data_IF_750177427561
#
_entry.id   IF_750177427561
#
_cell.length_a   1.000
_cell.length_b   1.000
_cell.length_c   1.000
_cell.angle_alpha   90.00
_cell.angle_beta   90.00
_cell.angle_gamma   90.00
#
_symmetry.space_group_name_H-M   'P 1'
#
loop_
_entity.id
_entity.type
_entity.pdbx_description
1 polymer ?
#
# COMPACT_ATOMS: atom_id res chain seq x y z
N UNK A 1 25.44 20.88 13.96
CA UNK A 1 23.55 20.93 14.25
C UNK A 1 23.00 19.78 15.15
N UNK A 2 22.71 20.11 16.27
CA UNK A 2 22.53 19.02 17.37
C UNK A 2 20.74 19.37 17.44
N UNK A 3 20.29 17.98 16.85
CA UNK A 3 18.82 17.66 16.66
C UNK A 3 18.75 16.65 17.65
N UNK A 4 17.09 16.97 18.95
CA UNK A 4 17.34 16.20 19.61
C UNK A 4 16.96 16.52 20.80
N UNK A 5 16.45 17.89 21.71
CA UNK A 5 16.59 17.93 22.68
C UNK A 5 14.85 18.42 23.33
N UNK A 6 14.12 18.35 22.79
CA UNK A 6 12.77 18.84 22.68
C UNK A 6 11.37 18.23 23.06
N UNK A 7 12.11 16.43 22.51
CA UNK A 7 10.79 15.63 22.47
C UNK A 7 11.16 14.60 23.60
N UNK A 8 9.33 15.26 24.41
CA UNK A 8 9.49 14.48 25.57
C UNK A 8 10.10 12.76 25.24
N UNK A 9 10.65 12.53 26.66
CA UNK A 9 11.47 10.96 26.63
C UNK A 9 10.18 10.24 26.69
N UNK A 10 9.56 10.26 26.54
CA UNK A 10 8.44 9.56 27.09
C UNK A 10 7.79 9.16 25.85
N UNK A 11 7.48 9.87 24.79
CA UNK A 11 6.81 9.68 23.49
C UNK A 11 7.83 8.80 23.00
N UNK A 12 7.09 8.03 22.78
CA UNK A 12 7.55 7.06 20.87
C UNK A 12 7.64 7.78 19.61
N UNK A 13 8.48 8.61 19.35
CA UNK A 13 8.77 9.31 18.61
C UNK A 13 9.62 8.85 17.42
N UNK A 14 9.50 7.46 17.21
CA UNK A 14 10.29 6.53 16.44
C UNK A 14 9.58 6.83 14.79
N UNK A 15 8.27 6.93 14.55
CA UNK A 15 7.60 7.50 13.68
C UNK A 15 7.89 8.93 13.17
N UNK A 16 8.66 9.62 14.03
CA UNK A 16 9.50 10.39 13.26
C UNK A 16 10.90 10.63 12.79
N UNK A 17 11.55 9.51 13.16
CA UNK A 17 12.88 9.39 12.21
C UNK A 17 12.54 8.30 11.59
N UNK A 18 11.63 8.73 10.40
CA UNK A 18 11.25 7.76 9.17
C UNK A 18 12.13 8.68 8.05
N UNK A 19 12.73 7.54 7.32
CA UNK A 19 14.14 7.68 6.29
C UNK A 19 12.67 8.98 5.17
N UNK A 20 13.47 9.98 4.82
CA UNK A 20 12.69 10.92 3.92
C UNK A 20 12.28 9.75 2.37
N UNK A 21 12.91 8.83 2.09
CA UNK A 21 13.12 8.14 0.82
C UNK A 21 11.65 7.13 1.56
N UNK A 22 10.92 6.69 2.53
CA UNK A 22 9.85 5.99 2.94
C UNK A 22 8.61 6.53 2.25
N UNK A 23 8.11 5.28 1.72
CA UNK A 23 6.67 5.29 0.88
C UNK A 23 5.73 5.57 2.14
N UNK A 24 4.56 6.27 1.53
CA UNK A 24 3.61 6.62 2.40
C UNK A 24 2.88 4.90 2.49
N UNK A 25 2.59 4.12 1.60
CA UNK A 25 2.26 2.74 1.92
C UNK A 25 2.73 1.95 3.12
N UNK A 26 4.46 2.45 3.19
CA UNK A 26 4.87 1.89 4.39
C UNK A 26 5.02 2.48 5.53
N UNK A 27 4.45 3.29 5.79
CA UNK A 27 4.26 4.40 6.69
C UNK A 27 2.94 3.91 7.63
N UNK A 28 1.67 3.85 6.34
CA UNK A 28 0.66 3.25 6.64
C UNK A 28 0.61 1.77 6.68
N UNK A 29 1.77 0.93 6.40
CA UNK A 29 1.72 -0.31 7.09
C UNK A 29 2.72 -0.69 8.30
N UNK A 30 3.59 0.05 8.61
CA UNK A 30 4.49 0.40 9.59
C UNK A 30 3.17 -0.10 10.51
N UNK A 31 2.52 1.27 10.82
CA UNK A 31 0.87 1.36 11.78
C UNK A 31 0.07 0.81 11.86
N UNK A 32 -0.14 -0.25 11.05
CA UNK A 32 -0.81 -1.43 10.96
C UNK A 32 -0.21 -2.40 11.83
N UNK A 33 1.19 -2.86 11.42
CA UNK A 33 1.73 -3.54 12.38
C UNK A 33 1.81 -3.13 13.85
N UNK A 34 2.10 -1.65 14.12
CA UNK A 34 2.13 -1.38 15.08
C UNK A 34 0.78 -1.56 16.41
N UNK A 35 -0.05 -1.54 15.42
CA UNK A 35 -1.26 -1.48 15.89
C UNK A 35 -1.62 -3.22 16.29
N UNK A 36 -1.73 -3.62 15.72
CA UNK A 36 -1.60 -5.05 15.70
C UNK A 36 -1.15 -5.74 16.78
N UNK A 37 0.26 -5.45 16.60
CA UNK A 37 1.39 -6.43 17.14
C UNK A 37 1.75 -5.58 18.75
N UNK A 38 2.22 -4.48 18.40
CA UNK A 38 2.87 -3.87 19.90
C UNK A 38 2.04 -3.22 20.34
N UNK A 39 0.78 -2.80 20.40
CA UNK A 39 -0.35 -2.22 20.96
C UNK A 39 -0.59 -3.70 22.14
N UNK A 40 -0.26 -3.31 23.33
CA UNK A 40 -0.75 -3.27 24.51
C UNK A 40 -1.35 -1.64 25.23
N UNK A 41 -2.74 -1.65 24.57
CA UNK A 41 -3.74 -0.55 25.13
C UNK A 41 -3.50 -0.99 26.85
N UNK A 42 -3.41 -0.13 27.22
CA UNK A 42 -3.22 0.29 29.03
C UNK A 42 -4.46 -0.43 29.45
N UNK A 43 -4.36 -1.43 30.56
CA UNK A 43 -5.97 -2.16 30.86
C UNK A 43 -7.13 -0.94 30.93
N UNK A 44 -6.91 0.15 30.88
CA UNK A 44 -8.33 1.30 31.12
C UNK A 44 -8.97 1.48 29.71
N UNK A 45 -7.89 0.93 28.61
CA UNK A 45 -8.53 1.16 27.19
C UNK A 45 -9.15 -0.28 26.40
N UNK A 46 -9.35 -1.34 26.91
CA UNK A 46 -9.21 -3.13 26.83
C UNK A 46 -10.24 -2.94 25.22
N UNK A 47 -10.91 -2.38 24.83
CA UNK A 47 -11.39 -2.52 23.98
C UNK A 47 -11.01 -3.11 22.74
N UNK A 48 -10.24 -4.11 22.52
CA UNK A 48 -9.51 -4.58 21.25
C UNK A 48 -10.33 -4.20 20.02
N UNK A 49 -11.78 -3.97 20.11
CA UNK A 49 -12.24 -3.84 18.66
C UNK A 49 -11.83 -2.59 17.91
N UNK A 50 -11.74 -1.39 18.88
CA UNK A 50 -11.53 -0.34 18.04
C UNK A 50 -9.67 -0.54 17.53
N UNK A 51 -9.08 -0.75 18.33
CA UNK A 51 -7.73 -0.66 17.96
C UNK A 51 -7.54 -2.30 16.47
N UNK A 52 -8.19 -3.11 16.48
CA UNK A 52 -9.00 -3.91 15.04
C UNK A 52 -8.86 -3.39 14.24
N UNK A 53 -10.52 -2.34 14.38
CA UNK A 53 -10.75 -1.53 13.37
C UNK A 53 -9.82 -0.78 12.93
N UNK A 54 -8.97 0.24 13.74
CA UNK A 54 -8.02 1.25 13.19
C UNK A 54 -7.01 0.48 12.54
N UNK A 55 -6.72 -0.56 12.95
CA UNK A 55 -5.73 -1.48 11.83
C UNK A 55 -6.14 -1.93 10.84
N UNK A 56 -7.21 -2.45 10.59
CA UNK A 56 -8.26 -2.56 9.34
C UNK A 56 -7.89 -1.50 8.44
N UNK A 57 -8.26 -0.09 8.84
CA UNK A 57 -8.39 1.00 8.54
C UNK A 57 -6.73 1.40 7.91
N UNK A 58 -5.68 1.36 8.74
CA UNK A 58 -4.65 1.17 8.23
C UNK A 58 -3.58 0.14 7.28
N UNK A 59 -4.46 -0.61 7.32
CA UNK A 59 -4.12 -1.86 6.18
C UNK A 59 -4.83 -1.59 5.29
N UNK A 60 -5.80 -0.94 5.02
CA UNK A 60 -6.53 0.17 3.74
C UNK A 60 -6.31 0.65 3.01
N UNK A 61 -5.85 1.83 3.84
CA UNK A 61 -5.07 2.76 3.28
C UNK A 61 -3.38 2.68 3.29
N UNK A 62 -3.37 1.60 3.30
CA UNK A 62 -1.49 0.78 3.07
C UNK A 62 -1.64 0.17 1.66
N UNK A 63 -2.48 -0.95 1.36
CA UNK A 63 -2.98 -1.40 -0.01
C UNK A 63 -2.97 -0.11 -1.14
N UNK A 64 -4.33 1.06 -0.26
CA UNK A 64 -4.81 1.98 -1.74
C UNK A 64 -3.60 2.69 -1.82
N UNK A 65 -2.80 3.34 -0.78
CA UNK A 65 -1.86 4.21 -1.49
C UNK A 65 -0.58 3.40 -2.11
N UNK A 66 -0.11 2.10 -1.76
CA UNK A 66 0.75 1.25 -2.86
C UNK A 66 0.16 1.35 -4.34
N UNK A 67 -0.97 1.25 -4.44
CA UNK A 67 -1.75 0.71 -5.96
C UNK A 67 -2.04 1.99 -6.32
N UNK A 68 -2.29 2.85 -6.00
CA UNK A 68 -1.93 4.10 -6.53
C UNK A 68 -0.96 4.97 -6.92
N UNK A 69 0.12 4.54 -5.83
CA UNK A 69 1.57 4.99 -5.89
C UNK A 69 2.36 4.47 -6.96
N UNK A 70 2.22 3.40 -6.88
CA UNK A 70 2.46 2.51 -8.33
C UNK A 70 1.65 2.48 -9.90
N UNK A 71 0.54 2.94 -9.83
CA UNK A 71 -0.26 3.52 -10.94
C UNK A 71 -0.01 5.07 -11.33
N UNK A 72 0.61 5.96 -10.20
CA UNK A 72 0.89 7.10 -10.61
C UNK A 72 0.01 8.32 -9.71
N UNK A 73 -1.69 7.74 -9.84
CA UNK A 73 -3.03 8.53 -9.87
C UNK A 73 -3.11 8.80 -8.48
N UNK A 74 -3.33 10.03 -8.36
CA UNK A 74 -3.31 10.82 -7.04
C UNK A 74 -5.06 10.41 -6.97
N UNK A 75 -5.84 10.71 -7.81
CA UNK A 75 -6.98 10.42 -7.83
C UNK A 75 -7.58 10.58 -9.35
N UNK A 76 -8.43 9.86 -9.52
CA UNK A 76 -9.10 9.44 -10.94
C UNK A 76 -10.72 9.63 -10.88
N UNK A 77 -11.71 9.92 -11.83
CA UNK A 77 -13.32 9.88 -11.29
C UNK A 77 -13.71 9.96 -12.99
N UNK A 78 -14.51 9.14 -13.30
CA UNK A 78 -15.56 9.30 -14.13
C UNK A 78 -17.06 9.45 -13.94
N UNK A 79 -17.77 10.37 -14.48
CA UNK A 79 -19.11 10.51 -14.44
C UNK A 79 -18.92 11.56 -12.75
N UNK A 80 -18.37 12.24 -13.09
CA UNK A 80 -18.08 12.63 -10.87
C UNK A 80 -18.17 11.52 -10.30
N UNK A 81 -18.05 10.49 -10.24
CA UNK A 81 -17.54 9.72 -9.03
C UNK A 81 -16.11 8.92 -9.16
N UNK A 82 -15.81 8.61 -7.83
CA UNK A 82 -14.64 8.40 -8.03
C UNK A 82 -13.94 6.73 -8.42
N UNK A 83 -13.18 6.42 -8.90
CA UNK A 83 -12.99 5.04 -9.81
C UNK A 83 -12.52 4.44 -8.39
N UNK A 84 -12.99 3.44 -7.64
CA UNK A 84 -12.54 2.53 -6.67
C UNK A 84 -11.30 1.48 -6.67
N UNK A 85 -10.64 1.29 -5.64
CA UNK A 85 -9.32 0.30 -5.40
C UNK A 85 -9.49 -0.84 -6.24
N UNK A 86 -10.45 -1.18 -6.62
CA UNK A 86 -10.92 -2.87 -7.12
C UNK A 86 -10.23 -2.44 -8.40
N UNK A 87 -10.98 -1.44 -9.13
CA UNK A 87 -10.60 -0.89 -10.51
C UNK A 87 -9.49 -1.00 -10.91
N UNK A 88 -8.43 -0.15 -9.74
CA UNK A 88 -6.78 0.36 -10.09
C UNK A 88 -6.16 -1.44 -9.75
N UNK A 89 -6.22 -2.10 -8.80
CA UNK A 89 -5.85 -3.35 -8.94
C UNK A 89 -5.82 -4.37 -10.02
N UNK A 90 -6.85 -4.58 -10.66
CA UNK A 90 -7.13 -5.05 -11.64
C UNK A 90 -6.18 -4.54 -12.92
N UNK A 91 -6.29 -3.44 -13.07
CA UNK A 91 -5.35 -2.68 -13.72
C UNK A 91 -3.71 -2.50 -13.46
N UNK A 92 -3.17 -2.65 -12.41
CA UNK A 92 -2.44 -2.91 -11.71
C UNK A 92 -1.70 -3.90 -12.43
N UNK A 93 -2.49 -5.12 -11.70
CA UNK A 93 -1.90 -6.90 -11.84
C UNK A 93 -1.68 -7.03 -13.76
N UNK A 94 -2.58 -6.21 -14.73
CA UNK A 94 -2.05 -6.40 -16.13
C UNK A 94 -1.37 -6.07 -16.73
N UNK A 95 -0.24 -4.91 -16.04
CA UNK A 95 0.32 -3.96 -16.79
C UNK A 95 1.71 -4.41 -16.88
N UNK A 96 1.82 -4.41 -18.40
CA UNK A 96 3.05 -5.10 -19.34
C UNK A 96 4.40 -4.24 -19.53
N UNK A 97 4.22 -2.86 -18.68
CA UNK A 97 5.78 -2.27 -18.25
C UNK A 97 6.24 -2.69 -16.99
N UNK A 98 5.73 -3.36 -16.08
CA UNK A 98 5.92 -3.69 -14.74
C UNK A 98 6.28 -5.01 -14.34
N UNK A 99 7.31 -5.16 -13.41
CA UNK A 99 7.78 -6.53 -13.23
C UNK A 99 7.46 -6.71 -11.68
N UNK A 100 6.74 -7.54 -11.48
CA UNK A 100 6.64 -7.41 -10.10
C UNK A 100 7.21 -8.95 -9.40
N UNK A 101 7.55 -8.92 -7.82
CA UNK A 101 8.46 -9.79 -7.38
C UNK A 101 7.62 -11.17 -7.85
N UNK A 102 8.26 -12.34 -8.12
CA UNK A 102 7.40 -13.26 -8.11
C UNK A 102 6.83 -14.06 -6.56
N UNK A 103 7.10 -13.79 -5.72
CA UNK A 103 6.04 -13.99 -4.44
C UNK A 103 4.71 -13.06 -4.36
N UNK A 104 4.56 -12.21 -5.26
CA UNK A 104 3.59 -11.45 -5.14
C UNK A 104 1.99 -11.90 -6.01
N UNK A 105 1.36 -12.48 -5.00
CA UNK A 105 -0.01 -13.71 -5.10
C UNK A 105 -1.29 -12.53 -5.13
N UNK A 106 -1.62 -11.86 -6.59
CA UNK A 106 -2.54 -10.91 -7.01
C UNK A 106 -3.93 -11.41 -6.62
N UNK A 107 -4.08 -12.66 -6.63
CA UNK A 107 -5.31 -13.26 -5.87
C UNK A 107 -5.47 -13.27 -4.74
N UNK A 108 -4.29 -13.34 -3.57
CA UNK A 108 -4.89 -13.39 -2.58
C UNK A 108 -4.65 -11.60 -2.12
N UNK A 109 -3.88 -11.02 -2.79
CA UNK A 109 -4.12 -9.04 -2.52
C UNK A 109 -5.54 -8.69 -2.81
N UNK A 110 -6.39 -9.52 -4.08
CA UNK A 110 -7.61 -9.28 -4.19
C UNK A 110 -8.98 -9.65 -2.96
N UNK A 111 -8.19 -11.17 -2.80
CA UNK A 111 -8.97 -11.69 -1.31
C UNK A 111 -9.20 -10.66 -0.36
N UNK A 112 -7.98 -10.36 0.06
CA UNK A 112 -7.63 -8.96 1.27
C UNK A 112 -8.27 -7.49 1.11
N UNK A 113 -8.40 -7.46 -0.40
CA UNK A 113 -9.57 -6.21 -0.41
C UNK A 113 -11.03 -6.40 -0.42
N UNK A 114 -11.21 -7.37 -0.80
CA UNK A 114 -12.52 -7.79 -0.23
C UNK A 114 -13.15 -8.09 0.80
N UNK A 115 -11.62 -8.46 1.61
CA UNK A 115 -12.13 -8.75 3.12
C UNK A 115 -12.16 -7.58 3.66
N UNK A 116 -11.26 -6.93 3.48
CA UNK A 116 -11.42 -5.25 4.01
C UNK A 116 -12.77 -4.66 3.68
N UNK A 117 -12.97 -4.56 3.01
CA UNK A 117 -14.53 -3.87 2.38
C UNK A 117 -15.70 -4.89 3.09
N UNK A 118 -15.58 -6.03 3.17
CA UNK A 118 -16.54 -6.43 4.00
C UNK A 118 -16.61 -5.98 5.34
N UNK A 119 -15.90 -6.52 6.43
CA UNK A 119 -15.33 -5.55 7.28
C UNK A 119 -15.69 -4.36 7.95
N UNK A 120 -15.04 -3.46 7.08
CA UNK A 120 -15.79 -1.97 7.02
C UNK A 120 -16.73 -2.00 7.18
N UNK A 121 -17.07 -2.06 5.96
CA UNK A 121 -18.80 -1.38 5.66
C UNK A 121 -19.90 -2.03 6.84
N UNK A 122 -19.23 -3.36 7.20
CA UNK A 122 -20.56 -3.75 8.62
C UNK A 122 -20.18 -3.71 9.56
N UNK A 123 -18.68 -3.54 10.07
CA UNK A 123 -18.37 -2.79 11.29
C UNK A 123 -17.86 -3.88 12.12
N UNK A 124 -17.97 -4.85 11.38
CA UNK A 124 -17.76 -6.58 11.85
C UNK A 124 -15.85 -6.78 12.54
N UNK A 125 -15.93 -6.78 13.83
CA UNK A 125 -14.68 -7.35 13.84
C UNK A 125 -14.60 -8.47 13.66
N UNK A 126 -13.04 -8.49 13.03
CA UNK A 126 -12.10 -9.51 12.26
C UNK A 126 -11.52 -10.77 13.21
N UNK A 127 -11.10 -11.65 12.90
CA UNK A 127 -10.42 -12.73 14.30
C UNK A 127 -9.31 -12.08 13.71
N UNK A 128 -7.90 -12.10 15.11
CA UNK A 128 -6.51 -11.54 15.08
C UNK A 128 -5.55 -12.43 13.50
N UNK A 129 -6.18 -13.86 13.97
CA UNK A 129 -5.49 -14.47 13.30
C UNK A 129 -5.79 -14.25 11.51
N UNK A 130 -6.96 -13.55 10.85
CA UNK A 130 -7.11 -13.23 9.81
C UNK A 130 -6.43 -11.95 9.27
N UNK A 131 -6.05 -10.84 9.95
CA UNK A 131 -5.48 -9.43 10.46
C UNK A 131 -3.72 -9.96 10.51
N UNK A 132 -3.60 -10.63 11.15
CA UNK A 132 -2.16 -11.54 10.82
C UNK A 132 -2.06 -12.00 9.39
N UNK A 133 -2.78 -12.70 9.07
CA UNK A 133 -2.80 -13.43 7.49
C UNK A 133 -2.68 -11.88 6.46
N UNK A 134 -3.39 -11.07 6.40
CA UNK A 134 -3.76 -9.81 5.87
C UNK A 134 -2.60 -9.28 5.62
N UNK A 135 -1.66 -8.52 6.80
CA UNK A 135 -0.46 -8.20 6.81
C UNK A 135 0.84 -9.27 5.85
N UNK A 136 0.88 -10.24 6.10
CA UNK A 136 1.52 -11.42 5.74
C UNK A 136 1.30 -11.49 3.97
N UNK A 137 0.31 -11.30 3.89
CA UNK A 137 0.66 -11.26 2.18
C UNK A 137 0.38 -9.88 1.68
N UNK A 138 -0.02 -9.07 2.55
CA UNK A 138 0.52 -7.27 1.39
C UNK A 138 2.14 -6.96 2.23
N UNK A 139 2.96 -7.66 2.76
CA UNK A 139 4.23 -7.26 3.41
C UNK A 139 4.93 -7.25 2.08
N UNK A 140 4.49 -8.53 1.08
CA UNK A 140 5.54 -8.51 -0.21
C UNK A 140 5.34 -7.42 -0.93
N UNK A 141 4.15 -6.71 -1.06
CA UNK A 141 3.76 -5.65 -2.15
C UNK A 141 4.18 -4.74 -1.27
N UNK A 142 3.80 -4.47 0.10
CA UNK A 142 4.06 -2.76 0.23
C UNK A 142 5.70 -2.73 1.11
N UNK A 143 6.24 -3.58 1.83
CA UNK A 143 7.19 -3.92 2.67
C UNK A 143 8.29 -4.72 2.14
N UNK A 144 8.66 -5.29 0.60
CA UNK A 144 9.73 -6.18 0.43
C UNK A 144 10.37 -5.95 1.08
N UNK A 145 10.99 -6.68 2.23
CA UNK A 145 12.10 -6.66 2.74
C UNK A 145 13.36 -7.59 1.82
N UNK A 146 12.56 -8.32 1.28
CA UNK A 146 13.56 -8.62 0.36
C UNK A 146 14.07 -8.04 -0.92
N UNK A 147 15.09 -8.53 -1.73
CA UNK A 147 15.45 -7.87 -3.01
C UNK A 147 14.51 -8.67 -4.17
N UNK A 148 14.54 -8.12 -5.36
CA UNK A 148 13.69 -8.92 -6.81
C UNK A 148 14.93 -9.73 -7.29
N UNK A 149 14.24 -11.01 -7.60
CA UNK A 149 15.79 -11.68 -7.37
C UNK A 149 15.11 -12.23 -9.33
N UNK A 150 15.70 -11.96 -9.94
CA UNK A 150 15.15 -12.61 -10.94
C UNK A 150 16.56 -13.09 -12.58
N UNK A 151 16.37 -14.12 -12.73
CA UNK A 151 17.32 -15.43 -14.18
C UNK A 151 18.94 -14.66 -14.16
N UNK A 152 19.83 -13.50 -13.46
CA UNK A 152 20.87 -12.92 -13.30
C UNK A 152 20.98 -11.90 -12.14
N UNK A 153 19.63 -10.98 -12.57
CA UNK A 153 20.13 -9.90 -11.62
C UNK A 153 19.09 -9.50 -9.95
N UNK A 154 19.79 -9.24 -8.75
CA UNK A 154 19.30 -8.78 -8.14
C UNK A 154 19.35 -7.28 -7.85
N UNK A 155 17.93 -6.54 -7.51
CA UNK A 155 17.80 -5.26 -7.21
C UNK A 155 16.95 -5.28 -5.93
N UNK A 156 18.23 -4.63 -5.29
CA UNK A 156 17.78 -4.20 -3.90
C UNK A 156 17.13 -2.75 -3.80
N UNK A 157 16.19 -2.70 -3.33
CA UNK A 157 15.24 -1.39 -3.73
C UNK A 157 14.77 -1.65 -2.26
N UNK A 158 13.94 -0.20 -1.76
CA UNK A 158 13.08 -0.43 -0.46
C UNK A 158 11.33 -0.49 -1.30
N UNK A 159 11.84 -0.35 -2.39
CA UNK A 159 10.52 -0.48 -3.54
C UNK A 159 10.30 -1.83 -4.33
N UNK A 160 11.33 -3.24 -3.74
CA UNK A 160 11.60 -4.08 -4.43
C UNK A 160 10.42 -5.02 -5.24
N UNK A 161 9.21 -4.46 -4.54
CA UNK A 161 8.31 -5.53 -5.40
C UNK A 161 7.88 -4.66 -6.74
N UNK A 162 8.17 -4.18 -7.06
CA UNK A 162 7.94 -3.43 -8.47
C UNK A 162 8.98 -2.24 -9.37
N UNK A 163 9.19 -3.13 -10.26
CA UNK A 163 10.25 -2.70 -11.23
C UNK A 163 9.64 -2.33 -12.51
N UNK A 164 10.12 -0.78 -12.65
CA UNK A 164 9.23 -0.58 -13.85
C UNK A 164 10.73 -0.38 -15.23
N UNK A 165 10.08 -0.90 -16.33
CA UNK A 165 10.77 -0.85 -17.49
C UNK A 165 10.97 -0.11 -18.35
N UNK A 166 9.65 1.31 -18.45
CA UNK A 166 9.44 2.12 -18.89
C UNK A 166 8.28 3.31 -18.53
N UNK A 167 8.55 4.20 -17.84
CA UNK A 167 7.51 4.83 -17.22
C UNK A 167 6.39 5.96 -18.44
N UNK A 168 7.09 6.42 -19.76
CA UNK A 168 6.30 7.36 -19.86
C UNK A 168 5.34 6.13 -21.10
N UNK A 169 5.73 5.13 -21.19
CA UNK A 169 4.95 3.87 -22.17
C UNK A 169 3.82 3.32 -20.84
N UNK A 170 4.82 3.32 -19.53
CA UNK A 170 3.70 2.67 -18.56
C UNK A 170 2.44 3.90 -18.41
N UNK A 171 2.41 5.22 -18.44
CA UNK A 171 1.33 5.96 -18.48
C UNK A 171 0.87 6.15 -19.53
N UNK A 172 1.20 5.77 -20.41
CA UNK A 172 0.19 5.31 -21.33
C UNK A 172 -1.02 4.36 -21.52
N UNK A 173 0.07 3.18 -21.28
CA UNK A 173 -0.90 1.79 -21.02
C UNK A 173 -1.93 2.34 -19.70
N UNK A 174 -1.62 3.07 -18.30
CA UNK A 174 -2.64 3.05 -17.94
C UNK A 174 -3.65 3.95 -17.98
N UNK A 175 -3.55 5.40 -18.75
CA UNK A 175 -4.76 5.99 -19.15
C UNK A 175 -5.44 4.94 -20.25
N UNK A 176 -4.58 4.38 -21.10
CA UNK A 176 -5.18 3.49 -22.25
C UNK A 176 -6.30 2.28 -21.88
N UNK A 177 -5.73 1.92 -20.96
CA UNK A 177 -7.01 0.85 -19.89
C UNK A 177 -8.17 1.17 -18.98
N UNK A 178 -7.88 2.65 -18.56
CA UNK A 178 -8.77 3.29 -17.91
C UNK A 178 -9.88 4.11 -19.04
N UNK A 179 -9.76 4.39 -20.21
CA UNK A 179 -10.46 4.74 -21.11
C UNK A 179 -11.29 3.49 -21.38
N UNK A 180 -10.60 2.78 -21.34
CA UNK A 180 -11.43 1.65 -22.48
C UNK A 180 -12.39 1.14 -21.03
N UNK A 181 -12.37 1.14 -19.94
CA UNK A 181 -13.22 0.66 -18.85
C UNK A 181 -13.93 1.72 -18.46
N UNK A 182 -13.62 2.57 -18.78
CA UNK A 182 -14.63 4.02 -18.55
C UNK A 182 -14.71 5.43 -19.56
N UNK A 183 -15.90 6.15 -19.91
CA UNK A 183 -15.69 6.49 -21.38
C UNK A 183 -15.57 8.29 -21.02
N UNK A 184 -15.55 8.42 -19.49
CA UNK A 184 -14.86 9.90 -19.39
C UNK A 184 -13.74 9.86 -18.02
N UNK A 185 -12.80 9.70 -18.08
CA UNK A 185 -12.18 9.38 -17.03
C UNK A 185 -11.58 10.91 -16.85
N UNK A 186 -11.40 11.48 -15.76
CA UNK A 186 -10.49 12.58 -15.63
C UNK A 186 -9.79 12.11 -14.56
N UNK A 187 -8.38 11.86 -14.66
CA UNK A 187 -6.76 11.61 -13.71
C UNK A 187 -6.41 12.37 -13.60
N UNK A 188 -6.05 12.65 -11.64
CA UNK A 188 -5.00 13.60 -11.62
C UNK A 188 -4.05 12.64 -11.11
N UNK A 189 -2.36 13.24 -12.04
CA UNK A 189 -1.35 11.99 -11.59
C UNK A 189 -0.37 12.50 -10.31
N UNK A 190 -0.04 12.11 -9.79
CA UNK A 190 1.16 12.38 -8.78
C UNK A 190 2.39 12.77 -9.69
N UNK A 191 3.29 13.93 -8.29
CA UNK A 191 4.14 14.67 -8.92
C UNK A 191 5.48 13.11 -9.33
N UNK A 192 5.00 12.60 -8.46
CA UNK A 192 6.43 11.23 -8.55
C UNK A 192 5.55 10.03 -8.14
N UNK A 193 5.66 9.11 -8.76
CA UNK A 193 5.68 7.41 -8.39
C UNK A 193 6.16 6.56 -7.07
N UNK A 194 5.70 5.98 -6.93
CA UNK A 194 6.29 5.14 -6.44
C UNK A 194 7.03 3.86 -6.35
N UNK A 195 7.75 3.88 -7.04
CA UNK A 195 8.30 2.88 -8.49
C UNK A 195 9.68 2.90 -8.49
N UNK A 196 10.78 1.62 -8.89
CA UNK A 196 12.11 1.57 -9.26
C UNK A 196 12.06 1.62 -10.99
N UNK A 197 12.97 3.06 -11.44
CA UNK A 197 13.08 2.71 -12.51
C UNK A 197 14.35 2.15 -12.92
N UNK A 198 14.44 1.39 -14.02
CA UNK A 198 15.46 0.77 -14.96
C UNK A 198 16.10 2.00 -15.12
N UNK A 199 17.32 1.94 -15.05
CA UNK A 199 18.65 2.69 -15.59
C UNK A 199 19.47 3.01 -16.89
#
# INVERSE_FOLDING_TARGET
MEFGSDLDSNEDTSFILISTNTLPSAIQFDSAKRLFYNHQIRKQNQNNYSTDLLALYAIRLSLESRVRGLLGIDYATTNGKNIGLSTFMKIAKGLKYVEYSSNTEWTEIEWVNNWLNHHMHRHLRPYPWIIHQALEVLRLLVDPKEPLIKSNRTIYSFYSATYVIDESALQKEIEATLKELHIKVQIRWLDKREIVKKK
#
